data_IF_487633860905
#
_entry.id   IF_487633860905
#
_cell.length_a   1.000
_cell.length_b   1.000
_cell.length_c   1.000
_cell.angle_alpha   90.00
_cell.angle_beta   90.00
_cell.angle_gamma   90.00
#
_symmetry.space_group_name_H-M   'P 1'
#
loop_
_entity.id
_entity.type
_entity.pdbx_description
1 polymer ?
#
# COMPACT_ATOMS: atom_id res chain seq x y z
N UNK A 1 -16.34 16.81 -15.07
CA UNK A 1 -14.88 16.09 -15.04
C UNK A 1 -14.51 15.97 -13.46
N UNK A 2 -14.55 14.96 -12.58
CA UNK A 2 -13.76 15.23 -11.55
C UNK A 2 -12.68 14.71 -11.33
N UNK A 3 -11.27 15.22 -11.32
CA UNK A 3 -10.12 15.61 -10.54
C UNK A 3 -9.40 14.98 -9.64
N UNK A 4 -8.27 14.39 -9.33
CA UNK A 4 -7.81 14.09 -8.07
C UNK A 4 -5.91 13.82 -8.39
N UNK A 5 -5.47 14.48 -7.85
CA UNK A 5 -3.84 13.94 -7.88
C UNK A 5 -3.59 13.05 -6.79
N UNK A 6 -2.83 11.87 -7.20
CA UNK A 6 -2.16 11.09 -5.74
C UNK A 6 -0.87 11.17 -6.03
N UNK A 7 -0.52 11.57 -5.32
CA UNK A 7 1.50 11.00 -4.47
C UNK A 7 1.99 10.05 -4.13
N UNK A 8 2.47 9.37 -5.05
CA UNK A 8 3.15 7.66 -4.80
C UNK A 8 4.60 7.53 -4.76
N UNK A 9 4.52 6.96 -3.16
CA UNK A 9 5.79 6.55 -3.40
C UNK A 9 6.17 4.87 -2.53
N UNK A 10 6.90 4.71 -2.06
CA UNK A 10 7.49 2.97 -2.02
C UNK A 10 8.94 2.94 -2.00
N UNK A 11 9.02 1.65 -1.34
CA UNK A 11 10.38 1.05 -0.99
C UNK A 11 11.49 2.17 0.05
N UNK A 12 11.13 2.55 0.69
CA UNK A 12 11.92 3.69 1.41
C UNK A 12 12.83 2.97 2.24
N UNK A 13 13.00 1.71 2.62
CA UNK A 13 13.88 0.48 3.48
C UNK A 13 14.89 1.33 4.13
N UNK A 14 14.12 2.55 5.50
CA UNK A 14 14.29 2.92 6.44
C UNK A 14 15.48 4.88 5.45
N UNK A 15 15.09 4.84 4.64
CA UNK A 15 15.82 6.06 4.12
C UNK A 15 15.03 7.25 3.53
N UNK A 16 13.82 7.05 4.44
CA UNK A 16 13.18 8.61 4.59
C UNK A 16 13.95 9.89 5.61
N UNK A 17 14.90 10.76 4.94
CA UNK A 17 15.31 11.43 6.56
C UNK A 17 14.45 12.89 6.58
N UNK A 18 14.93 13.45 7.29
CA UNK A 18 13.77 14.81 7.84
C UNK A 18 14.05 15.76 6.79
N UNK A 19 15.27 16.26 5.75
CA UNK A 19 14.89 16.70 4.64
C UNK A 19 14.32 16.49 3.49
N UNK A 20 13.52 15.02 2.93
CA UNK A 20 13.47 14.15 2.33
C UNK A 20 11.52 13.97 2.93
N UNK A 21 11.60 13.47 4.02
CA UNK A 21 10.04 14.21 4.59
C UNK A 21 9.47 15.88 4.24
N UNK A 22 10.63 16.64 4.99
CA UNK A 22 10.27 18.20 4.49
C UNK A 22 9.66 18.21 3.07
N UNK A 23 10.88 17.86 2.04
CA UNK A 23 10.15 17.72 0.57
C UNK A 23 8.63 17.22 0.64
N UNK A 24 8.26 16.58 0.83
CA UNK A 24 7.36 15.68 0.61
C UNK A 24 6.53 16.25 1.26
N UNK A 25 6.55 16.96 2.59
CA UNK A 25 5.50 17.51 3.21
C UNK A 25 5.21 19.17 2.29
N UNK A 26 6.36 19.59 1.48
CA UNK A 26 5.84 20.75 0.64
C UNK A 26 4.38 20.53 -0.71
N UNK A 27 5.52 19.62 -1.43
CA UNK A 27 4.90 18.98 -2.35
C UNK A 27 3.20 18.39 -2.09
N UNK A 28 3.19 17.79 -0.90
CA UNK A 28 1.52 17.64 -0.28
C UNK A 28 1.05 18.93 -0.26
N UNK A 29 1.55 19.99 0.73
CA UNK A 29 0.76 21.30 0.39
C UNK A 29 0.38 22.38 -0.86
N UNK A 30 1.73 21.89 -1.70
CA UNK A 30 0.95 22.25 -3.32
C UNK A 30 -0.27 21.57 -3.64
N UNK A 31 -0.60 20.60 -3.21
CA UNK A 31 -1.45 19.54 -4.12
C UNK A 31 -2.29 19.39 -2.58
N UNK A 32 -3.26 20.09 -2.06
CA UNK A 32 -3.74 19.78 -0.42
C UNK A 32 -5.03 18.99 -0.53
N UNK A 33 -5.84 18.79 -1.68
CA UNK A 33 -6.68 17.71 -2.17
C UNK A 33 -5.78 16.15 -2.38
N UNK A 34 -4.86 16.14 -2.56
CA UNK A 34 -4.33 14.92 -3.23
C UNK A 34 -4.56 13.48 -2.17
N UNK A 35 -4.02 12.43 -2.58
CA UNK A 35 -3.89 11.37 -1.75
C UNK A 35 -2.30 10.96 -1.47
N UNK A 36 -1.66 10.64 -0.52
CA UNK A 36 -0.75 10.29 -0.76
C UNK A 36 -0.47 8.64 0.06
N UNK A 37 -0.14 7.76 -0.98
CA UNK A 37 0.40 6.69 -0.94
C UNK A 37 1.40 5.99 -1.19
N UNK A 38 1.73 4.89 -0.07
CA UNK A 38 2.80 4.20 0.00
C UNK A 38 2.66 2.79 -0.36
N UNK A 39 3.57 2.30 -1.26
CA UNK A 39 3.46 0.81 -1.59
C UNK A 39 4.07 -0.29 -0.46
N UNK A 40 4.73 -0.15 0.18
CA UNK A 40 4.84 -0.61 1.55
C UNK A 40 6.68 -0.87 1.03
N UNK A 41 7.24 -1.42 2.42
CA UNK A 41 9.00 -1.79 2.47
C UNK A 41 9.07 -0.41 3.39
N UNK A 42 8.80 0.49 3.66
CA UNK A 42 9.14 1.36 4.16
C UNK A 42 10.12 1.14 5.20
N UNK A 43 10.22 0.22 6.50
CA UNK A 43 10.69 0.22 7.69
C UNK A 43 12.21 -0.39 7.46
N UNK A 44 13.08 -0.31 8.81
CA UNK A 44 14.48 -0.73 8.71
C UNK A 44 14.42 -2.32 8.84
N UNK A 45 13.66 -2.59 9.71
CA UNK A 45 13.89 -4.04 10.17
C UNK A 45 13.47 -5.28 8.72
N UNK A 46 14.15 -5.82 8.27
CA UNK A 46 14.07 -7.00 7.71
C UNK A 46 12.81 -8.24 7.89
N UNK A 47 12.88 -9.21 6.97
CA UNK A 47 11.57 -9.93 7.52
C UNK A 47 11.27 -10.83 8.52
N UNK A 48 12.72 -10.95 9.17
CA UNK A 48 12.39 -11.97 10.59
C UNK A 48 12.81 -11.10 11.65
N UNK A 49 13.44 -9.65 11.61
CA UNK A 49 13.95 -8.85 12.60
C UNK A 49 12.51 -8.08 12.89
N UNK A 50 12.80 -7.80 14.30
CA UNK A 50 11.81 -6.55 14.73
C UNK A 50 12.76 -5.52 15.52
N UNK A 51 12.39 -4.32 15.57
CA UNK A 51 12.92 -3.21 16.68
C UNK A 51 11.59 -3.50 17.77
N UNK A 52 11.83 -3.62 19.07
CA UNK A 52 11.53 -3.54 20.08
C UNK A 52 11.36 -2.01 20.41
N UNK A 53 9.86 -1.15 20.17
CA UNK A 53 9.33 0.44 20.49
C UNK A 53 9.54 0.70 19.28
N UNK A 54 9.07 -0.37 18.26
CA UNK A 54 8.72 0.03 16.71
C UNK A 54 9.97 0.62 16.12
N UNK A 55 9.26 0.96 14.89
CA UNK A 55 10.36 1.45 13.51
C UNK A 55 10.29 3.23 13.40
N UNK A 56 11.24 3.74 13.77
CA UNK A 56 11.02 5.31 14.37
C UNK A 56 10.47 6.01 12.21
N UNK A 57 10.73 5.25 11.61
CA UNK A 57 10.66 5.73 9.79
C UNK A 57 9.09 5.95 9.85
N UNK A 58 7.95 5.25 10.69
CA UNK A 58 7.04 5.55 10.81
C UNK A 58 6.58 6.94 11.20
N UNK A 59 7.16 6.82 12.01
CA UNK A 59 6.76 8.50 12.61
C UNK A 59 7.50 9.54 11.62
N UNK A 60 8.14 9.12 11.01
CA UNK A 60 8.65 10.18 10.15
C UNK A 60 7.66 10.48 8.95
N UNK A 61 7.14 9.01 8.68
CA UNK A 61 5.83 8.81 7.52
C UNK A 61 4.60 10.03 8.50
N UNK A 62 4.74 9.51 9.08
CA UNK A 62 3.43 10.39 9.78
C UNK A 62 3.63 11.50 10.50
N UNK A 63 4.82 12.66 9.98
CA UNK A 63 4.88 13.76 9.74
C UNK A 63 4.59 14.57 8.56
N UNK A 64 4.39 13.92 7.37
CA UNK A 64 3.92 13.62 6.25
C UNK A 64 2.53 13.17 6.08
N UNK A 65 1.24 13.93 5.72
CA UNK A 65 -0.16 13.19 5.45
C UNK A 65 -0.53 12.08 4.77
N UNK A 66 0.35 10.98 4.81
CA UNK A 66 -0.22 9.79 4.00
C UNK A 66 -1.45 9.49 4.78
N UNK A 67 -2.16 8.94 3.61
CA UNK A 67 -3.57 8.05 3.38
C UNK A 67 -3.58 6.78 3.53
N UNK A 68 -3.26 6.34 3.07
CA UNK A 68 -2.64 4.79 3.53
C UNK A 68 -1.36 3.92 2.87
N UNK A 69 -1.04 3.09 3.56
CA UNK A 69 0.48 2.42 2.77
C UNK A 69 0.02 0.80 2.51
N UNK A 70 0.14 0.00 1.67
CA UNK A 70 0.59 -1.36 1.52
C UNK A 70 1.43 -1.87 2.36
N UNK A 71 1.26 -2.93 3.17
CA UNK A 71 1.64 -3.61 4.07
C UNK A 71 3.06 -4.55 3.02
N UNK A 72 4.20 -4.46 2.73
CA UNK A 72 5.15 -4.89 1.95
C UNK A 72 6.10 -6.45 2.99
N UNK A 73 6.91 -6.88 2.22
CA UNK A 73 7.02 -8.46 2.89
C UNK A 73 8.30 -7.65 4.26
N UNK A 74 8.43 -6.57 4.13
CA UNK A 74 9.06 -6.35 5.62
C UNK A 74 8.64 -5.76 6.72
N UNK A 75 7.14 -5.33 6.58
CA UNK A 75 6.36 -4.63 7.69
C UNK A 75 5.92 -6.17 7.82
N UNK A 76 5.16 -7.37 7.22
CA UNK A 76 4.98 -8.76 7.96
C UNK A 76 5.96 -8.69 9.13
N UNK A 77 5.22 -9.51 9.65
CA UNK A 77 6.52 -10.82 10.81
C UNK A 77 5.21 -12.04 11.46
N UNK A 78 5.84 -13.04 11.17
CA UNK A 78 5.17 -14.77 11.65
C UNK A 78 3.99 -14.86 13.05
N UNK A 79 5.15 -13.72 13.88
CA UNK A 79 4.67 -13.79 15.01
C UNK A 79 4.21 -12.53 15.29
N UNK A 80 2.66 -12.04 16.03
CA UNK A 80 1.84 -11.30 16.05
C UNK A 80 2.92 -9.96 17.09
N UNK A 81 3.50 -10.25 18.12
CA UNK A 81 4.34 -9.32 18.50
C UNK A 81 5.41 -8.52 17.35
N UNK A 82 5.69 -9.18 17.00
CA UNK A 82 6.91 -8.58 15.30
C UNK A 82 6.19 -7.49 14.84
N UNK A 83 4.84 -8.41 14.31
CA UNK A 83 3.97 -7.71 13.11
C UNK A 83 3.75 -6.58 13.91
N UNK A 84 3.20 -6.69 15.35
CA UNK A 84 2.52 -5.25 15.98
C UNK A 84 3.92 -4.21 16.06
N UNK A 85 4.92 -4.71 16.29
CA UNK A 85 6.55 -4.09 17.10
C UNK A 85 6.95 -3.26 15.07
N UNK A 86 6.30 -3.80 14.15
CA UNK A 86 6.85 -3.19 12.42
C UNK A 86 6.25 -2.27 12.44
N UNK A 87 4.37 -2.55 12.51
CA UNK A 87 3.28 -1.06 12.43
C UNK A 87 2.70 -0.61 13.01
N UNK A 88 2.62 -0.18 14.57
CA UNK A 88 2.51 0.32 15.59
C UNK A 88 2.65 1.63 15.49
N UNK A 89 3.49 1.81 14.97
CA UNK A 89 4.33 3.66 14.90
C UNK A 89 3.07 4.04 13.91
N UNK A 90 2.68 3.59 12.78
CA UNK A 90 2.01 4.24 12.11
C UNK A 90 0.94 5.02 12.07
N UNK A 91 -0.02 6.12 11.98
CA UNK A 91 -1.12 6.64 12.46
C UNK A 91 -1.85 6.62 10.73
N UNK A 92 -1.78 5.87 10.11
CA UNK A 92 -2.34 5.65 8.97
C UNK A 92 -2.80 4.36 8.97
N UNK A 93 -3.33 3.65 8.06
CA UNK A 93 -4.08 2.26 7.79
C UNK A 93 -3.22 1.69 6.90
N UNK A 94 -2.48 0.16 7.18
CA UNK A 94 -1.63 0.05 6.81
C UNK A 94 -2.49 -1.73 5.52
N UNK A 95 -2.43 -1.99 4.50
CA UNK A 95 -3.36 -2.12 4.08
C UNK A 95 -2.66 -3.88 3.62
N UNK A 96 -3.80 -4.95 3.40
CA UNK A 96 -2.95 -6.34 2.68
C UNK A 96 -4.64 -6.78 2.98
N UNK A 97 -5.13 -7.20 1.78
CA UNK A 97 -6.10 -7.71 1.48
C UNK A 97 -6.12 -9.22 1.24
N UNK A 98 -4.70 -9.63 1.00
CA UNK A 98 -4.89 -11.71 1.10
C UNK A 98 -3.60 -12.07 2.27
N UNK A 99 -3.78 -11.29 3.19
CA UNK A 99 -3.38 -12.01 4.75
C UNK A 99 -4.34 -12.82 5.14
N UNK A 100 -4.06 -13.63 6.23
CA UNK A 100 -5.27 -14.70 6.90
C UNK A 100 -4.95 -14.81 8.41
N UNK A 101 -6.06 -14.87 9.21
CA UNK A 101 -5.43 -15.13 10.52
C UNK A 101 -5.20 -17.17 10.23
N UNK A 102 -4.12 -17.34 10.97
CA UNK A 102 -3.94 -19.15 10.89
C UNK A 102 -4.33 -19.67 12.32
N UNK A 103 -5.16 -18.84 13.04
CA UNK A 103 -6.10 -19.35 14.11
C UNK A 103 -7.00 -18.83 14.13
N UNK A 104 -8.92 -19.29 13.98
CA UNK A 104 -10.02 -18.60 13.80
C UNK A 104 -10.23 -17.81 15.71
N UNK A 105 -9.41 -18.02 16.25
CA UNK A 105 -9.73 -17.40 17.64
C UNK A 105 -9.45 -16.01 17.82
N UNK A 106 -8.20 -15.63 17.05
CA UNK A 106 -7.39 -14.46 16.84
C UNK A 106 -8.17 -13.42 15.87
N UNK A 107 -9.33 -13.83 14.74
CA UNK A 107 -10.35 -13.34 13.91
C UNK A 107 -10.90 -12.09 14.15
N UNK A 108 -10.71 -11.75 15.80
CA UNK A 108 -11.17 -10.40 16.31
C UNK A 108 -10.41 -9.29 15.94
N UNK A 109 -8.87 -9.18 15.87
CA UNK A 109 -8.35 -8.30 15.89
C UNK A 109 -8.01 -7.30 14.35
N UNK A 110 -8.78 -7.71 13.34
CA UNK A 110 -9.20 -7.23 12.05
C UNK A 110 -10.13 -6.53 11.46
N UNK A 111 -11.49 -6.17 12.28
CA UNK A 111 -12.47 -5.22 12.28
C UNK A 111 -13.16 -4.57 13.52
N UNK A 112 -12.48 -3.10 13.51
CA UNK A 112 -12.63 -2.06 14.20
C UNK A 112 -12.35 -0.92 14.25
N UNK A 113 -13.05 0.00 14.52
CA UNK A 113 -12.68 1.82 14.20
C UNK A 113 -11.41 2.08 15.47
N UNK A 114 -10.73 2.89 14.64
CA UNK A 114 -9.65 3.56 15.15
C UNK A 114 -9.47 3.83 16.39
N UNK A 115 -8.76 3.40 17.58
CA UNK A 115 -8.77 4.46 18.71
C UNK A 115 -7.17 3.64 19.93
N UNK A 116 -5.87 3.09 18.75
CA UNK A 116 -4.87 2.68 19.14
C UNK A 116 -4.96 1.01 19.90
N UNK A 117 -3.67 0.40 19.97
CA UNK A 117 -2.67 0.24 19.14
C UNK A 117 -3.20 -0.95 18.74
N UNK A 118 -2.69 -0.84 17.53
CA UNK A 118 -2.93 -2.12 16.39
C UNK A 118 -4.38 -2.30 15.99
N UNK A 119 -4.99 -1.60 15.07
CA UNK A 119 -6.42 -1.67 14.60
C UNK A 119 -6.26 -2.65 13.57
N UNK A 120 -5.47 -3.92 13.51
CA UNK A 120 -5.79 -4.86 12.26
C UNK A 120 -4.90 -4.43 11.01
N UNK A 121 -4.50 -5.63 10.47
CA UNK A 121 -4.59 -4.90 8.68
C UNK A 121 -5.65 -4.77 8.50
N UNK A 122 -5.80 -3.67 7.59
CA UNK A 122 -7.20 -3.61 7.01
C UNK A 122 -6.87 -3.89 5.37
N UNK A 123 -7.93 -4.80 4.60
CA UNK A 123 -7.92 -5.20 3.36
C UNK A 123 -7.94 -4.05 2.51
N UNK A 124 -8.81 -2.70 2.79
CA UNK A 124 -9.26 -2.06 2.14
C UNK A 124 -9.37 -0.51 3.12
N UNK A 125 -9.22 0.70 2.24
CA UNK A 125 -9.59 2.34 2.67
C UNK A 125 -10.70 2.62 1.39
N UNK A 126 -12.02 3.25 1.59
CA UNK A 126 -12.34 4.34 0.98
C UNK A 126 -12.51 5.59 1.79
N UNK A 127 -12.30 6.51 0.63
CA UNK A 127 -12.09 7.73 0.95
C UNK A 127 -13.11 8.58 -0.24
N UNK A 128 -13.27 9.57 0.05
CA UNK A 128 -14.55 10.09 -0.37
C UNK A 128 -13.25 11.75 -0.55
N UNK A 129 -13.38 12.04 -1.78
CA UNK A 129 -12.84 13.45 -2.09
C UNK A 129 -13.77 14.77 -3.29
N UNK A 130 -14.99 13.97 -3.19
CA UNK A 130 -15.74 14.58 -3.99
C UNK A 130 -16.37 13.31 -5.16
N UNK A 131 -15.83 12.24 -4.78
CA UNK A 131 -15.96 11.22 -5.28
C UNK A 131 -15.38 10.17 -4.87
N UNK A 132 -16.28 8.67 -4.87
CA UNK A 132 -15.35 7.55 -3.95
C UNK A 132 -14.03 6.99 -4.09
N UNK A 133 -13.14 7.45 -3.92
CA UNK A 133 -11.63 6.28 -4.38
C UNK A 133 -11.48 5.31 -3.45
N UNK A 134 -11.64 4.01 -3.50
CA UNK A 134 -11.44 2.53 -2.75
C UNK A 134 -10.26 1.92 -3.23
N UNK A 135 -8.95 1.93 -2.20
CA UNK A 135 -7.22 1.40 -2.34
C UNK A 135 -8.09 0.21 -1.46
N UNK A 136 -7.29 -1.15 -2.11
CA UNK A 136 -7.41 -2.19 -1.11
C UNK A 136 -5.42 -2.48 -1.67
N UNK A 137 -5.25 -3.44 -0.34
CA UNK A 137 -3.51 -3.77 -0.05
C UNK A 137 -3.31 -5.34 -0.75
N UNK A 138 -1.95 -5.38 -1.54
CA UNK A 138 -1.93 -6.68 -1.17
C UNK A 138 -0.48 -6.81 -1.14
N UNK A 139 0.09 -8.14 -0.79
CA UNK A 139 1.31 -8.46 -0.11
C UNK A 139 1.88 -9.20 -1.05
N UNK A 140 3.00 -9.66 -1.36
CA UNK A 140 4.05 -10.88 -1.43
C UNK A 140 4.02 -11.91 -0.57
N UNK A 141 3.60 -12.84 -0.85
CA UNK A 141 3.14 -14.36 -0.05
C UNK A 141 4.53 -14.68 0.28
N UNK A 142 4.57 -13.86 1.97
CA UNK A 142 5.73 -14.52 3.14
C UNK A 142 5.76 -15.97 3.44
N UNK A 143 4.77 -16.60 3.90
CA UNK A 143 4.52 -17.85 4.14
C UNK A 143 2.92 -17.71 4.06
N UNK A 144 2.73 -19.10 2.92
CA UNK A 144 1.70 -19.36 2.25
C UNK A 144 0.88 -20.65 3.21
N UNK A 145 -0.60 -20.93 2.62
CA UNK A 145 -0.90 -22.12 3.50
C UNK A 145 -0.30 -23.05 3.43
N UNK A 146 0.07 -24.23 2.53
CA UNK A 146 1.36 -25.23 2.36
C UNK A 146 2.69 -25.46 3.34
N UNK A 147 3.06 -24.06 3.66
CA UNK A 147 4.46 -24.00 4.17
C UNK A 147 4.28 -24.87 5.61
N UNK A 148 5.00 -25.59 6.31
CA UNK A 148 4.82 -25.70 7.20
C UNK A 148 5.53 -24.65 8.10
N UNK A 149 5.19 -23.63 8.45
CA UNK A 149 6.35 -22.38 9.32
C UNK A 149 4.89 -21.74 9.75
N UNK A 150 3.73 -22.13 8.51
CA UNK A 150 2.15 -21.69 9.18
C UNK A 150 1.69 -21.84 10.50
N UNK A 151 2.25 -23.54 10.84
CA UNK A 151 2.22 -23.98 12.62
C UNK A 151 2.04 -23.13 13.47
N UNK A 152 3.50 -22.47 13.71
CA UNK A 152 3.48 -21.10 14.39
C UNK A 152 3.51 -19.76 13.89
N UNK A 153 2.79 -19.75 13.13
CA UNK A 153 2.79 -18.21 12.22
C UNK A 153 1.12 -17.50 12.64
N UNK A 154 0.90 -16.54 13.23
CA UNK A 154 -0.30 -15.94 13.74
C UNK A 154 -1.02 -15.11 12.59
N UNK A 155 -0.35 -15.40 11.10
CA UNK A 155 -1.05 -15.16 9.94
C UNK A 155 -0.28 -15.80 8.77
N UNK A 156 -0.71 -15.94 7.55
CA UNK A 156 -0.38 -16.56 6.52
C UNK A 156 -1.02 -15.85 5.56
N UNK A 157 -0.52 -15.82 3.98
CA UNK A 157 -1.10 -15.39 2.76
C UNK A 157 -1.52 -16.51 2.26
N UNK A 158 -2.79 -15.83 1.32
CA UNK A 158 -3.39 -16.72 -0.06
C UNK A 158 -2.91 -15.89 -1.54
N UNK A 159 -3.02 -16.30 -2.40
CA UNK A 159 -2.08 -16.27 -3.85
C UNK A 159 -3.33 -14.40 -3.56
N UNK A 160 -2.34 -13.25 -3.83
CA UNK A 160 -2.59 -11.84 -3.96
C UNK A 160 -3.93 -11.25 -5.12
N UNK A 161 -3.43 -12.93 -6.05
CA UNK A 161 -4.50 -12.16 -7.46
C UNK A 161 -5.57 -13.14 -7.21
N UNK A 162 -5.84 -14.30 -6.43
CA UNK A 162 -6.97 -15.07 -5.71
C UNK A 162 -8.11 -14.01 -4.48
N UNK A 163 -7.06 -13.26 -3.92
CA UNK A 163 -7.63 -12.53 -2.93
C UNK A 163 -8.18 -11.03 -4.07
N UNK A 164 -8.06 -10.52 -4.69
CA UNK A 164 -8.29 -9.61 -5.40
C UNK A 164 -9.27 -9.95 -6.41
N UNK A 165 -9.30 -10.83 -7.30
CA UNK A 165 -10.58 -11.61 -7.93
C UNK A 165 -12.08 -12.07 -6.97
N UNK A 166 -11.69 -11.98 -5.55
CA UNK A 166 -12.50 -12.16 -4.80
C UNK A 166 -13.49 -10.58 -3.92
N UNK A 167 -12.31 -9.91 -4.27
CA UNK A 167 -12.63 -8.65 -3.34
C UNK A 167 -12.75 -7.20 -4.55
N UNK A 168 -12.14 -7.33 -5.18
CA UNK A 168 -12.49 -6.29 -6.03
C UNK A 168 -13.58 -5.59 -6.91
N UNK A 169 -14.79 -6.96 -7.35
CA UNK A 169 -15.62 -6.80 -8.11
C UNK A 169 -16.53 -6.37 -6.69
N UNK A 170 -16.74 -6.92 -5.25
CA UNK A 170 -17.29 -5.98 -4.30
C UNK A 170 -17.28 -4.30 -4.03
N UNK A 171 -15.89 -4.60 -3.79
CA UNK A 171 -15.22 -2.70 -3.86
C UNK A 171 -15.78 -1.53 -5.05
N UNK A 172 -15.75 -2.19 -6.57
CA UNK A 172 -15.95 -1.42 -7.70
C UNK A 172 -17.12 -1.10 -7.90
N UNK A 173 -18.27 -1.71 -7.37
CA UNK A 173 -19.83 -1.12 -7.35
C UNK A 173 -19.73 -0.48 -6.21
N UNK A 174 -19.05 -0.06 -4.87
CA UNK A 174 -18.95 1.18 -4.23
C UNK A 174 -18.06 2.01 -4.13
N UNK A 175 -17.71 2.46 -5.41
CA UNK A 175 -16.44 3.19 -6.03
C UNK A 175 -16.28 3.69 -7.41
N UNK A 176 -15.84 5.11 -7.30
CA UNK A 176 -15.75 5.64 -8.67
C UNK A 176 -14.47 5.67 -9.69
N UNK A 177 -13.57 5.46 -8.32
CA UNK A 177 -12.02 4.86 -8.87
C UNK A 177 -11.52 3.75 -7.71
N UNK A 178 -11.13 2.44 -8.30
CA UNK A 178 -10.81 1.36 -7.69
C UNK A 178 -9.42 1.22 -7.85
N UNK A 179 -8.42 1.31 -6.74
CA UNK A 179 -6.83 1.74 -6.72
C UNK A 179 -6.30 -0.33 -5.91
N UNK A 180 -5.55 -0.35 -6.53
CA UNK A 180 -4.76 -1.05 -5.93
C UNK A 180 -3.37 -1.16 -5.52
N UNK A 181 -3.12 -0.99 -4.02
CA UNK A 181 -2.32 -0.94 -3.73
C UNK A 181 -1.07 -2.00 -3.30
N UNK A 182 -0.31 -1.80 -4.08
CA UNK A 182 1.03 -3.75 -4.30
C UNK A 182 1.95 -3.81 -3.72
N UNK A 183 2.53 -4.31 -3.01
CA UNK A 183 3.75 -4.53 -2.88
C UNK A 183 4.17 -6.32 -3.36
N UNK A 184 3.85 -6.68 -4.20
CA UNK A 184 4.06 -8.05 -4.87
C UNK A 184 4.97 -7.69 -6.43
N UNK A 185 5.13 -6.84 -6.80
CA UNK A 185 5.90 -6.47 -7.70
C UNK A 185 5.53 -6.81 -9.26
N UNK A 186 6.03 -6.39 -9.99
CA UNK A 186 5.93 -5.36 -11.22
C UNK A 186 4.99 -6.84 -12.49
N UNK A 187 5.86 -8.09 -12.35
CA UNK A 187 5.28 -9.03 -13.17
C UNK A 187 4.02 -9.39 -12.42
N UNK A 188 4.17 -9.78 -11.11
CA UNK A 188 2.60 -9.77 -9.99
C UNK A 188 1.60 -8.40 -10.68
N UNK A 189 1.82 -7.39 -10.79
CA UNK A 189 1.03 -6.24 -10.61
C UNK A 189 0.32 -6.68 -11.99
N UNK A 190 1.10 -7.32 -13.16
CA UNK A 190 1.17 -7.01 -14.81
C UNK A 190 -0.27 -8.36 -14.65
N UNK A 191 0.53 -9.44 -14.23
CA UNK A 191 -0.42 -10.79 -13.90
C UNK A 191 -2.30 -9.98 -13.27
N UNK A 192 -2.49 -9.74 -12.20
CA UNK A 192 -3.11 -8.95 -11.46
C UNK A 192 -4.17 -8.20 -12.51
N UNK A 193 -3.74 -7.06 -13.08
CA UNK A 193 -3.91 -6.26 -14.13
C UNK A 193 -4.93 -7.57 -15.49
N UNK A 194 -4.31 -8.26 -15.77
CA UNK A 194 -5.25 -9.14 -16.84
C UNK A 194 -6.23 -9.89 -16.06
N UNK A 195 -5.86 -10.35 -14.88
CA UNK A 195 -6.85 -11.41 -14.19
C UNK A 195 -8.18 -10.70 -13.79
N UNK A 196 -7.58 -9.72 -12.94
CA UNK A 196 -8.83 -9.33 -12.33
C UNK A 196 -9.09 -7.51 -12.85
N UNK A 197 -10.64 -7.51 -13.74
CA UNK A 197 -10.60 -6.57 -14.74
C UNK A 197 -11.57 -5.75 -13.56
N UNK A 198 -11.63 -4.46 -13.72
CA UNK A 198 -12.68 -3.33 -12.91
C UNK A 198 -11.51 -2.64 -11.91
N UNK A 199 -10.22 -3.07 -11.86
CA UNK A 199 -8.71 -1.98 -11.06
C UNK A 199 -8.79 -0.86 -12.34
N UNK A 200 -8.87 0.52 -12.25
CA UNK A 200 -8.31 1.10 -12.45
C UNK A 200 -7.02 1.55 -12.58
N UNK A 201 -6.33 1.81 -11.42
CA UNK A 201 -4.94 2.11 -11.32
C UNK A 201 -3.71 1.20 -9.93
N UNK A 202 -3.16 0.67 -10.39
CA UNK A 202 -2.07 0.00 -9.54
C UNK A 202 -1.07 0.61 -8.95
N UNK A 203 -0.34 0.57 -7.88
CA UNK A 203 0.40 1.33 -7.77
C UNK A 203 1.19 0.34 -6.70
N UNK A 204 2.45 0.09 -7.14
CA UNK A 204 3.57 -1.27 -6.88
C UNK A 204 4.24 -0.64 -6.02
N UNK A 205 4.92 -1.75 -5.63
CA UNK A 205 6.63 -1.48 -5.07
C UNK A 205 7.38 -3.16 -5.27
N UNK A 206 8.14 -3.42 -4.09
CA UNK A 206 9.06 -4.42 -4.14
C UNK A 206 9.92 -4.76 -5.15
N UNK A 207 9.58 -4.69 -6.59
CA UNK A 207 10.66 -4.46 -7.36
C UNK A 207 11.61 -3.59 -7.94
N UNK A 208 11.47 -2.37 -6.75
CA UNK A 208 12.45 -1.12 -6.82
C UNK A 208 12.69 -0.20 -8.58
N UNK A 209 11.47 -0.99 -9.21
CA UNK A 209 11.61 -0.57 -10.57
C UNK A 209 10.97 1.12 -10.65
N UNK A 210 11.26 2.11 -11.40
CA UNK A 210 10.23 2.84 -11.54
C UNK A 210 10.16 3.21 -13.17
N UNK A 211 8.68 3.33 -13.10
CA UNK A 211 7.99 3.77 -14.51
C UNK A 211 6.55 3.34 -14.75
N UNK A 212 5.54 3.77 -15.69
CA UNK A 212 4.93 3.59 -16.15
C UNK A 212 4.01 2.70 -16.74
N UNK A 213 3.55 1.48 -16.85
CA UNK A 213 3.52 0.58 -17.15
C UNK A 213 1.72 0.29 -17.95
N UNK A 214 1.69 -0.48 -18.62
CA UNK A 214 -0.06 -0.91 -18.91
C UNK A 214 -0.09 -2.65 -19.07
N UNK A 215 -0.80 -2.85 -18.46
CA UNK A 215 -1.43 -4.22 -19.13
C UNK A 215 -3.00 -4.16 -19.11
N UNK A 216 -3.78 -4.78 -20.40
CA UNK A 216 -4.91 -4.52 -20.40
C UNK A 216 -5.39 -2.76 -20.48
N UNK A 217 -6.44 -2.39 -19.79
CA UNK A 217 -6.96 -1.17 -19.80
C UNK A 217 -6.24 -0.46 -18.17
N UNK A 218 -5.79 -1.30 -17.59
CA UNK A 218 -5.18 -0.91 -16.34
C UNK A 218 -3.62 -0.36 -16.60
N UNK A 219 -3.70 1.06 -15.60
CA UNK A 219 -2.39 1.63 -15.43
C UNK A 219 -1.22 1.00 -14.51
N UNK A 220 -0.12 0.80 -14.70
CA UNK A 220 0.76 0.11 -13.42
C UNK A 220 1.92 1.67 -12.96
N UNK A 221 1.72 2.07 -11.65
CA UNK A 221 3.17 2.99 -11.74
C UNK A 221 3.76 2.32 -10.26
N UNK A 222 5.31 2.33 -10.79
CA UNK A 222 6.46 2.35 -9.97
C UNK A 222 6.97 3.12 -9.50
N UNK A 223 7.23 3.66 -8.56
CA UNK A 223 7.85 5.03 -7.60
C UNK A 223 9.32 4.89 -7.29
N UNK A 224 10.01 3.52 -7.83
CA UNK A 224 11.09 2.85 -7.76
C UNK A 224 11.50 2.69 -5.95
N UNK A 225 12.50 3.71 -5.18
CA UNK A 225 13.00 3.01 -3.72
C UNK A 225 13.58 3.99 -3.11
N UNK A 226 13.88 3.83 -1.84
CA UNK A 226 14.54 4.59 -0.67
C UNK A 226 14.28 6.28 -0.98
N UNK A 227 13.45 6.48 -1.31
CA UNK A 227 12.49 8.00 -0.96
C UNK A 227 13.74 9.14 -2.16
N UNK A 228 13.94 8.54 -3.37
CA UNK A 228 14.32 9.02 -4.34
C UNK A 228 13.61 10.01 -5.07
N UNK A 229 12.69 9.55 -5.05
CA UNK A 229 11.47 9.97 -6.31
C UNK A 229 9.79 10.23 -5.07
N UNK A 230 9.15 10.99 -6.01
CA UNK A 230 7.69 10.83 -5.42
C UNK A 230 6.89 10.42 -7.33
N UNK A 231 6.20 9.84 -7.42
CA UNK A 231 5.47 10.06 -8.56
C UNK A 231 3.75 11.03 -7.97
N UNK A 232 4.27 11.76 -8.91
CA UNK A 232 2.45 12.44 -9.11
C UNK A 232 1.61 12.10 -10.32
N UNK A 233 0.98 11.66 -10.08
CA UNK A 233 -0.12 11.42 -10.79
C UNK A 233 -1.72 11.67 -10.71
N UNK A 234 -1.89 12.64 -12.34
CA UNK A 234 -3.01 13.04 -12.44
C UNK A 234 -4.40 12.44 -12.58
N UNK A 235 -5.24 12.47 -12.17
CA UNK A 235 -6.42 11.29 -12.43
C UNK A 235 -7.89 11.97 -12.86
N UNK A 236 -7.99 12.06 -13.76
CA UNK A 236 -9.60 12.69 -14.65
C UNK A 236 -10.45 11.93 -15.15
N UNK A 237 -11.66 11.61 -14.18
CA UNK A 237 -12.90 10.74 -13.96
C UNK A 237 -13.83 11.93 -15.38
N UNK A 238 -14.27 11.11 -16.24
CA UNK A 238 -14.98 11.74 -17.39
C UNK A 238 -15.65 10.36 -17.87
N UNK A 239 -16.70 10.67 -17.60
CA UNK A 239 -18.38 9.84 -18.19
C UNK A 239 -17.96 7.99 -17.66
N UNK A 240 -17.23 8.07 -16.85
CA UNK A 240 -17.16 6.48 -16.35
C UNK A 240 -15.66 5.99 -16.92
N UNK A 241 -14.54 6.36 -17.77
CA UNK A 241 -13.55 6.52 -18.11
C UNK A 241 -12.25 7.18 -17.45
N UNK A 242 -11.55 6.54 -16.98
CA UNK A 242 -10.15 7.07 -15.82
C UNK A 242 -9.26 7.54 -16.90
N UNK A 243 -9.19 8.58 -17.00
CA UNK A 243 -7.54 9.24 -17.90
C UNK A 243 -6.30 9.71 -16.96
N UNK A 244 -5.27 9.37 -17.06
CA UNK A 244 -4.15 9.36 -15.44
C UNK A 244 -3.34 9.74 -17.04
N UNK A 245 -2.16 11.23 -16.23
CA UNK A 245 -1.06 11.64 -16.51
C UNK A 245 0.06 11.22 -15.67
N UNK A 246 1.38 11.03 -15.64
CA UNK A 246 1.87 11.01 -14.65
C UNK A 246 3.35 11.78 -14.61
N UNK A 247 3.69 12.00 -13.68
CA UNK A 247 5.68 12.68 -13.64
C UNK A 247 6.11 11.97 -12.37
N UNK A 248 7.22 11.79 -12.62
CA UNK A 248 8.17 11.57 -11.52
C UNK A 248 8.92 12.83 -10.67
N UNK A 249 8.77 13.07 -9.36
CA UNK A 249 9.46 14.23 -8.96
C UNK A 249 10.40 13.58 -8.16
N UNK A 250 11.94 14.17 -8.53
CA UNK A 250 13.04 13.67 -7.57
C UNK A 250 13.19 14.32 -6.00
N UNK A 251 13.06 13.62 -4.92
CA UNK A 251 13.08 14.42 -4.03
C UNK A 251 14.50 14.72 -3.58
N UNK A 252 15.51 14.23 -3.99
CA UNK A 252 16.81 14.32 -3.61
C UNK A 252 17.56 13.35 -3.76
N UNK A 253 19.00 13.30 -3.13
CA UNK A 253 19.82 12.67 -3.02
C UNK A 253 19.61 12.01 -1.39
N UNK A 254 19.13 10.57 -1.07
CA UNK A 254 19.50 10.32 0.16
C UNK A 254 20.83 9.89 0.49
#
# INVERSE_FOLDING_TARGET
>A
MAQLTILHTSDFHNKLTEPLASNLRDLKSQHPNSLMLDSGDAIWAGNIFWRPGGEPILDMMNSVPYDAMCMGNREYHFLSKGLIEKTSRANFPVLSANLRSANPAHINVVAGPVSRPFSGNKEYVTIDVGFRVTIFGLTVPCITEDMRVKRIAHQYFIDPIEAAADLAPRLRVECDLLVALTHIGLEKDRDLAEAVPGIDLILGGHTHTTGEFRSGNTVIFHSGMYARCVRKIEVELDAGEVKVTSELFPLGKA
#
